data_IF_891772581943
#
_entry.id   IF_891772581943
#
_cell.length_a   1.000
_cell.length_b   1.000
_cell.length_c   1.000
_cell.angle_alpha   90.00
_cell.angle_beta   90.00
_cell.angle_gamma   90.00
#
_symmetry.space_group_name_H-M   'P 1'
#
loop_
_entity.id
_entity.type
_entity.pdbx_description
1 polymer ?
#
# COMPACT_ATOMS: atom_id res chain seq x y z
N UNK A 1 -26.84 -12.96 0.32
CA UNK A 1 -25.72 -12.33 0.06
C UNK A 1 -26.70 -10.53 0.00
N UNK A 2 -25.96 -9.79 1.03
CA UNK A 2 -26.29 -8.25 1.29
C UNK A 2 -25.21 -8.06 0.67
N UNK A 3 -25.80 -7.22 -0.33
CA UNK A 3 -25.02 -6.24 -1.22
C UNK A 3 -23.83 -5.49 -0.05
N UNK A 4 -22.44 -5.55 -0.57
CA UNK A 4 -21.32 -4.83 0.30
C UNK A 4 -21.84 -3.24 0.04
N UNK A 5 -22.33 -2.68 1.39
CA UNK A 5 -23.12 -1.03 1.13
C UNK A 5 -21.81 0.14 1.09
N UNK A 6 -22.18 0.50 -0.07
CA UNK A 6 -21.09 1.90 -0.04
C UNK A 6 -21.05 2.65 1.33
N UNK A 7 -20.51 2.31 2.35
CA UNK A 7 -20.78 2.85 3.50
C UNK A 7 -19.68 3.72 3.92
N UNK A 8 -19.59 4.92 3.85
CA UNK A 8 -18.39 5.04 4.31
C UNK A 8 -17.70 4.48 5.39
N UNK A 9 -16.16 4.26 6.14
CA UNK A 9 -15.81 3.89 7.35
C UNK A 9 -15.97 4.70 8.09
N UNK A 10 -16.30 3.99 9.30
CA UNK A 10 -16.33 4.40 10.73
C UNK A 10 -15.26 4.03 11.67
N UNK A 11 -15.45 4.76 12.39
CA UNK A 11 -14.18 3.87 14.31
C UNK A 11 -14.33 2.49 14.34
N UNK A 12 -16.06 2.13 14.38
CA UNK A 12 -16.43 0.69 14.72
C UNK A 12 -15.81 -0.08 13.42
N UNK A 13 -15.32 0.64 12.08
CA UNK A 13 -15.14 -0.44 11.07
C UNK A 13 -13.22 -0.80 10.88
N UNK A 14 -12.91 0.23 12.02
CA UNK A 14 -11.22 -0.29 12.64
C UNK A 14 -11.61 -1.57 13.63
N UNK A 15 -12.44 -1.65 14.55
CA UNK A 15 -12.49 -2.58 15.50
C UNK A 15 -13.09 -4.11 14.93
N UNK A 16 -14.01 -3.59 13.61
CA UNK A 16 -14.34 -4.92 12.75
C UNK A 16 -13.07 -5.38 12.00
N UNK A 17 -13.06 -4.58 11.41
CA UNK A 17 -11.04 -4.76 10.23
C UNK A 17 -9.96 -5.75 11.34
N UNK A 18 -10.08 -5.34 12.29
CA UNK A 18 -9.13 -6.00 13.63
C UNK A 18 -9.65 -7.29 13.96
N UNK A 19 -11.13 -7.53 13.89
CA UNK A 19 -11.25 -8.97 14.50
C UNK A 19 -11.65 -9.64 13.58
N UNK A 20 -11.74 -9.26 12.12
CA UNK A 20 -11.65 -10.28 10.93
C UNK A 20 -10.07 -10.70 10.29
N UNK A 21 -8.81 -10.43 10.70
CA UNK A 21 -8.16 -10.29 10.89
C UNK A 21 -7.12 -11.28 11.84
N UNK A 22 -5.85 -11.11 11.90
CA UNK A 22 -4.82 -12.14 12.69
C UNK A 22 -3.77 -11.28 13.19
N UNK A 23 -2.61 -11.51 13.95
CA UNK A 23 -1.38 -11.39 14.49
C UNK A 23 -0.76 -12.62 13.88
N UNK A 24 0.38 -12.17 13.38
CA UNK A 24 1.70 -13.59 12.68
C UNK A 24 3.22 -12.61 13.47
N UNK A 25 3.54 -13.26 14.63
CA UNK A 25 4.94 -13.16 15.11
C UNK A 25 5.48 -13.37 13.43
N UNK A 26 6.92 -12.65 12.89
CA UNK A 26 7.83 -12.31 11.99
C UNK A 26 8.72 -11.64 12.65
N UNK A 27 9.30 -12.11 12.64
CA UNK A 27 11.17 -11.51 12.51
C UNK A 27 10.94 -10.78 14.49
N UNK A 28 10.35 -11.28 15.38
CA UNK A 28 9.99 -11.00 16.60
C UNK A 28 8.51 -10.37 16.91
N UNK A 29 8.49 -9.38 15.44
CA UNK A 29 7.26 -8.17 15.48
C UNK A 29 5.50 -9.19 15.30
N UNK A 30 4.90 -8.77 15.71
CA UNK A 30 3.45 -8.91 15.71
C UNK A 30 2.82 -8.22 14.06
N UNK A 31 3.05 -8.79 13.34
CA UNK A 31 1.98 -8.32 11.99
C UNK A 31 0.75 -8.78 11.74
N UNK A 32 -0.07 -7.53 11.85
CA UNK A 32 -1.64 -8.09 11.38
C UNK A 32 -1.59 -8.23 9.95
N UNK A 33 -2.82 -9.94 9.89
CA UNK A 33 -2.47 -9.98 8.51
C UNK A 33 -4.22 -10.12 7.97
N UNK A 34 -4.51 -9.27 7.35
CA UNK A 34 -5.97 -9.56 6.85
C UNK A 34 -6.27 -10.71 5.44
N UNK A 35 -6.94 -11.83 5.91
CA UNK A 35 -6.59 -12.79 4.80
C UNK A 35 -8.16 -13.41 4.39
N UNK A 36 -9.22 -13.02 3.27
CA UNK A 36 -10.17 -13.42 3.10
C UNK A 36 -10.11 -14.48 1.64
N UNK A 37 -11.51 -14.98 1.29
CA UNK A 37 -12.05 -15.57 0.31
C UNK A 37 -11.05 -17.14 -0.09
N UNK A 38 -11.33 -17.76 -0.61
CA UNK A 38 -10.91 -19.07 -1.14
C UNK A 38 -10.29 -19.08 -1.92
N UNK A 39 -9.04 -19.45 -2.52
CA UNK A 39 -8.44 -19.57 -3.96
C UNK A 39 -9.48 -20.39 -4.74
N UNK A 40 -8.92 -20.04 -5.94
CA UNK A 40 -9.93 -21.00 -7.60
C UNK A 40 -8.92 -22.31 -7.38
N UNK A 41 -7.81 -21.93 -7.54
CA UNK A 41 -7.19 -23.30 -7.15
C UNK A 41 -5.91 -23.32 -6.52
N UNK A 42 -5.42 -24.15 -5.60
CA UNK A 42 -4.39 -24.26 -4.46
C UNK A 42 -3.42 -23.35 -4.87
N UNK A 43 -3.03 -22.22 -4.03
CA UNK A 43 -2.10 -21.83 -3.98
C UNK A 43 -2.19 -20.12 -4.71
N UNK A 44 -3.31 -20.23 -5.60
CA UNK A 44 -3.49 -19.00 -6.09
C UNK A 44 -4.20 -17.77 -4.79
N UNK A 45 -3.64 -16.45 -5.43
CA UNK A 45 -4.53 -15.46 -4.89
C UNK A 45 -3.77 -14.11 -4.99
N UNK A 46 -4.30 -13.10 -4.21
CA UNK A 46 -4.05 -11.66 -4.51
C UNK A 46 -3.44 -11.25 -3.39
N UNK A 47 -1.98 -10.59 -3.91
CA UNK A 47 -1.42 -10.28 -3.05
C UNK A 47 -1.30 -8.49 -3.13
N UNK A 48 -1.82 -7.51 -1.78
CA UNK A 48 -2.16 -6.23 -1.81
C UNK A 48 -0.74 -5.93 -0.96
N UNK A 49 -0.58 -4.52 -1.29
CA UNK A 49 0.27 -3.77 -0.08
C UNK A 49 -0.17 -2.36 0.03
N UNK A 50 -0.45 -2.11 1.17
CA UNK A 50 -0.82 -0.57 1.40
C UNK A 50 0.04 0.48 1.39
N UNK A 51 -0.31 2.11 1.64
CA UNK A 51 0.07 3.02 1.58
C UNK A 51 0.71 3.98 2.68
N UNK A 52 1.03 4.64 2.46
CA UNK A 52 1.87 5.96 4.07
C UNK A 52 1.00 7.10 3.80
N UNK A 53 0.42 7.74 4.80
CA UNK A 53 0.22 7.40 6.02
C UNK A 53 -0.45 5.85 6.78
N UNK A 54 -1.36 5.36 5.83
CA UNK A 54 -2.41 4.68 5.86
C UNK A 54 -2.33 3.28 5.95
N UNK A 55 -3.04 1.78 6.37
CA UNK A 55 -2.82 0.50 5.90
C UNK A 55 -3.79 -0.30 6.07
N UNK A 56 -3.96 -1.47 5.66
CA UNK A 56 -5.02 -2.15 5.02
C UNK A 56 -5.91 -2.03 5.12
N UNK A 57 -6.89 -1.41 6.21
CA UNK A 57 -8.16 -1.11 5.92
C UNK A 57 -8.23 0.09 5.13
N UNK A 58 -7.47 0.66 3.98
CA UNK A 58 -7.70 1.03 3.06
C UNK A 58 -8.31 0.45 2.15
N UNK A 59 -8.30 -1.28 1.98
CA UNK A 59 -9.12 -2.02 0.96
C UNK A 59 -10.21 -2.63 1.38
N UNK A 60 -10.39 -2.07 2.36
CA UNK A 60 -11.61 -2.48 3.32
C UNK A 60 -12.89 -2.92 2.60
N UNK A 61 -12.97 -1.80 1.07
CA UNK A 61 -14.58 -1.86 0.34
C UNK A 61 -13.84 -2.83 -1.27
N UNK A 62 -12.27 -3.19 -1.05
CA UNK A 62 -11.66 -3.91 -2.36
C UNK A 62 -11.71 -5.30 -2.13
N UNK A 63 -11.16 -5.51 -0.95
CA UNK A 63 -11.00 -7.05 0.40
C UNK A 63 -12.15 -8.03 -0.36
N UNK A 64 -13.31 -7.36 0.26
CA UNK A 64 -14.76 -7.98 0.45
C UNK A 64 -15.31 -8.92 -1.37
N UNK A 65 -14.98 -7.59 -2.46
CA UNK A 65 -15.57 -7.99 -3.76
C UNK A 65 -14.34 -8.82 -4.28
N UNK A 66 -13.42 -8.47 -4.46
CA UNK A 66 -12.21 -10.01 -4.96
C UNK A 66 -12.24 -10.88 -3.81
N UNK A 67 -12.16 -10.99 -3.05
CA UNK A 67 -12.24 -12.50 -2.41
C UNK A 67 -13.44 -13.14 -2.87
N UNK A 68 -14.25 -13.01 -3.65
CA UNK A 68 -15.38 -13.60 -4.01
C UNK A 68 -15.27 -14.65 -4.58
N UNK A 69 -14.36 -13.81 -5.43
CA UNK A 69 -13.76 -14.72 -6.56
C UNK A 69 -12.06 -15.66 -6.53
N UNK A 70 -11.28 -15.40 -5.33
CA UNK A 70 -10.31 -15.82 -5.04
C UNK A 70 -9.65 -15.17 -3.72
N UNK A 71 -8.58 -16.04 -2.88
CA UNK A 71 -7.92 -15.90 -1.85
C UNK A 71 -7.28 -14.30 -1.65
N UNK A 72 -7.53 -13.42 -1.17
CA UNK A 72 -6.72 -12.30 -1.30
C UNK A 72 -6.20 -11.96 0.43
N UNK A 73 -4.97 -11.68 0.34
CA UNK A 73 -4.21 -11.36 1.27
C UNK A 73 -3.73 -10.36 1.21
N UNK A 74 -3.29 -9.52 2.47
CA UNK A 74 -3.21 -8.23 2.55
C UNK A 74 -2.37 -7.98 4.33
N UNK A 75 -1.31 -6.89 4.63
CA UNK A 75 -0.65 -7.04 5.82
C UNK A 75 -0.43 -5.60 6.04
N UNK A 76 -0.42 -5.01 7.46
CA UNK A 76 0.01 -4.11 8.28
C UNK A 76 1.32 -4.11 8.02
N UNK A 77 2.17 -3.30 7.48
CA UNK A 77 3.58 -2.73 7.56
C UNK A 77 3.74 -2.69 8.88
N UNK A 78 5.22 -3.71 9.41
CA UNK A 78 5.66 -3.12 10.76
C UNK A 78 5.65 -1.57 10.79
N UNK A 79 4.94 -1.20 11.46
CA UNK A 79 4.99 0.65 12.18
C UNK A 79 3.73 1.20 11.20
N UNK A 80 2.90 0.61 10.77
CA UNK A 80 1.39 0.79 10.56
C UNK A 80 0.33 0.08 11.06
N UNK A 81 -0.83 0.68 10.70
CA UNK A 81 -1.94 -0.01 11.48
C UNK A 81 -2.86 -0.67 12.76
N UNK A 82 -2.59 -2.15 12.66
CA UNK A 82 -2.16 -2.72 13.90
C UNK A 82 -1.35 -3.46 13.92
N UNK A 83 -0.20 -3.62 13.08
CA UNK A 83 1.12 -4.08 13.49
C UNK A 83 1.76 -3.55 14.27
N UNK A 84 3.06 -4.39 14.89
CA UNK A 84 3.92 -3.36 16.30
C UNK A 84 4.37 -2.10 15.46
N UNK A 85 4.87 -1.00 16.65
CA UNK A 85 5.33 0.55 16.46
C UNK A 85 6.33 0.03 17.44
N UNK A 86 7.71 -1.13 16.76
CA UNK A 86 9.29 -0.65 17.48
C UNK A 86 9.72 0.88 17.64
N UNK A 87 9.90 1.03 18.96
CA UNK A 87 10.32 2.66 19.21
C UNK A 87 12.45 2.50 19.44
N UNK A 88 12.51 1.42 19.59
CA UNK A 88 13.76 1.34 19.47
C UNK A 88 14.49 1.26 18.45
N UNK A 89 15.90 1.41 18.43
CA UNK A 89 16.66 1.20 16.88
C UNK A 89 16.21 2.23 16.10
N UNK A 90 16.48 2.05 14.28
CA UNK A 90 16.08 3.11 13.74
C UNK A 90 15.54 2.60 12.25
N UNK A 91 15.40 3.82 11.23
CA UNK A 91 14.76 3.12 9.84
C UNK A 91 15.51 1.63 9.69
N UNK A 92 16.56 1.97 9.07
CA UNK A 92 17.15 0.82 8.46
C UNK A 92 17.26 -0.37 9.64
N UNK A 93 17.08 -0.59 10.82
CA UNK A 93 16.91 -1.90 11.73
C UNK A 93 15.54 -2.31 11.44
N UNK A 94 14.31 -1.59 11.54
CA UNK A 94 13.04 -1.92 11.42
C UNK A 94 12.36 -1.92 10.27
N UNK A 95 12.30 -0.78 9.53
CA UNK A 95 11.38 -0.22 8.79
C UNK A 95 11.77 -0.01 7.02
N UNK A 96 12.67 -0.49 6.84
CA UNK A 96 13.02 -0.56 4.95
C UNK A 96 12.50 -1.47 4.41
N UNK A 97 12.57 -0.62 3.36
CA UNK A 97 11.52 -1.27 2.50
C UNK A 97 12.03 -2.77 2.19
N UNK A 98 13.07 -2.86 1.97
CA UNK A 98 13.50 -4.40 1.98
C UNK A 98 13.30 -5.40 2.97
N UNK A 99 13.17 -5.08 4.22
CA UNK A 99 12.97 -5.83 5.35
C UNK A 99 11.17 -5.73 5.76
N UNK A 100 10.61 -4.90 4.90
CA UNK A 100 8.80 -4.80 4.60
C UNK A 100 8.70 -5.59 3.48
N UNK A 101 9.32 -5.54 2.50
CA UNK A 101 9.24 -6.72 1.62
C UNK A 101 9.30 -8.10 2.12
N UNK A 102 10.64 -8.78 2.87
CA UNK A 102 10.61 -10.01 3.48
C UNK A 102 9.81 -10.24 4.47
N UNK A 103 9.26 -9.31 5.43
CA UNK A 103 7.80 -9.50 5.82
C UNK A 103 6.94 -10.06 4.73
N UNK A 104 6.10 -9.37 3.84
CA UNK A 104 4.91 -9.35 3.01
C UNK A 104 5.10 -10.56 2.23
N UNK A 105 6.35 -10.90 1.77
CA UNK A 105 7.06 -12.85 1.27
C UNK A 105 6.59 -13.26 2.53
N UNK A 106 7.25 -13.23 3.71
CA UNK A 106 6.61 -14.42 4.76
C UNK A 106 5.11 -14.37 4.79
N UNK A 107 4.60 -13.40 5.11
CA UNK A 107 2.97 -13.33 5.18
C UNK A 107 2.59 -14.27 3.84
N UNK A 108 2.88 -13.88 2.74
CA UNK A 108 2.26 -14.73 1.17
C UNK A 108 2.76 -16.57 1.41
N UNK A 109 4.08 -16.53 1.76
CA UNK A 109 4.48 -17.77 1.91
C UNK A 109 4.13 -18.77 3.03
N UNK A 110 3.00 -17.83 4.51
CA UNK A 110 2.22 -18.58 5.43
C UNK A 110 0.94 -18.99 5.13
N UNK A 111 0.53 -18.08 4.41
CA UNK A 111 -0.94 -18.13 3.37
C UNK A 111 -1.04 -19.01 2.70
N UNK A 112 0.40 -19.87 1.96
CA UNK A 112 0.22 -20.81 1.15
C UNK A 112 0.12 -19.82 -0.16
N UNK A 113 0.22 -19.14 -0.80
CA UNK A 113 0.18 -18.57 -2.25
C UNK A 113 1.63 -19.26 -2.61
N UNK A 114 1.55 -19.53 -3.96
CA UNK A 114 2.29 -20.32 -4.56
C UNK A 114 2.31 -19.59 -6.38
N UNK A 115 0.96 -18.82 -6.55
CA UNK A 115 1.29 -17.75 -7.77
C UNK A 115 0.19 -16.75 -7.09
N UNK A 116 0.69 -15.54 -7.85
CA UNK A 116 0.08 -14.53 -7.45
C UNK A 116 -0.38 -13.39 -8.17
N UNK A 117 -1.59 -12.74 -8.21
CA UNK A 117 -1.80 -11.42 -8.29
C UNK A 117 -1.49 -10.06 -7.76
N UNK A 118 0.06 -9.60 -7.97
CA UNK A 118 0.34 -8.68 -7.04
C UNK A 118 -0.04 -7.11 -7.23
N UNK A 119 -0.56 -6.57 -6.31
CA UNK A 119 -1.26 -5.19 -6.30
C UNK A 119 -0.61 -4.24 -5.10
N UNK A 120 0.30 -2.79 -6.04
CA UNK A 120 0.89 -2.67 -5.19
C UNK A 120 0.06 -0.86 -5.39
N UNK A 121 0.15 -0.23 -3.98
CA UNK A 121 -0.07 1.22 -3.93
C UNK A 121 0.55 2.21 -3.01
N UNK A 122 1.25 3.15 -3.21
CA UNK A 122 1.92 3.70 -2.69
C UNK A 122 3.25 3.67 -2.25
N UNK A 123 3.44 3.74 -1.11
CA UNK A 123 4.82 3.19 -0.18
C UNK A 123 4.83 1.45 -0.74
N UNK A 124 4.02 1.16 -0.28
CA UNK A 124 3.45 -0.26 -0.97
C UNK A 124 4.04 -0.66 -2.51
N UNK A 125 3.76 0.56 -3.35
CA UNK A 125 4.90 0.02 -4.60
C UNK A 125 6.41 0.15 -4.69
N UNK A 126 6.99 1.35 -3.49
CA UNK A 126 8.51 0.66 -3.07
C UNK A 126 8.33 -1.21 -2.93
N UNK A 127 7.92 -1.29 -1.97
CA UNK A 127 8.09 -2.73 -1.48
C UNK A 127 7.64 -3.66 -2.74
N UNK A 128 6.39 -3.28 -2.87
CA UNK A 128 6.25 -4.74 -4.40
C UNK A 128 7.49 -4.47 -5.41
N UNK A 129 7.80 -3.53 -5.97
CA UNK A 129 8.95 -3.27 -6.45
C UNK A 129 10.39 -3.88 -6.46
N UNK A 130 10.46 -4.00 -4.96
CA UNK A 130 11.71 -4.84 -4.30
C UNK A 130 11.07 -6.73 -4.48
N UNK A 131 9.88 -7.04 -3.95
CA UNK A 131 9.46 -8.46 -4.64
C UNK A 131 9.09 -8.73 -5.91
N UNK A 132 9.20 -7.76 -6.78
CA UNK A 132 9.07 -7.61 -8.48
C UNK A 132 10.72 -8.10 -8.72
N UNK A 133 11.76 -7.20 -8.44
CA UNK A 133 12.87 -7.12 -8.71
C UNK A 133 13.78 -8.92 -8.24
N UNK A 134 13.31 -9.37 -7.12
CA UNK A 134 13.38 -11.12 -6.05
C UNK A 134 12.80 -11.64 -7.35
N UNK A 135 11.79 -11.48 -7.45
CA UNK A 135 11.02 -12.33 -8.83
C UNK A 135 12.41 -12.72 -10.12
N UNK A 136 12.67 -11.85 -10.81
CA UNK A 136 13.39 -11.68 -11.61
C UNK A 136 15.14 -12.42 -11.12
N UNK A 137 15.21 -12.28 -10.17
CA UNK A 137 15.95 -12.88 -9.66
C UNK A 137 15.78 -14.47 -9.23
N UNK A 138 14.51 -14.83 -9.49
CA UNK A 138 14.51 -16.37 -8.57
C UNK A 138 14.53 -15.95 -7.39
N UNK A 139 14.16 -15.62 -6.02
CA UNK A 139 14.48 -15.66 -5.06
C UNK A 139 13.00 -15.50 -4.07
N UNK A 140 11.89 -15.66 -4.91
CA UNK A 140 10.38 -15.43 -4.16
C UNK A 140 10.42 -17.19 -4.17
N UNK A 141 9.49 -17.14 -3.24
CA UNK A 141 8.55 -19.08 -2.56
C UNK A 141 7.36 -18.90 -3.56
N UNK A 142 7.12 -18.01 -4.35
CA UNK A 142 5.66 -18.22 -4.99
C UNK A 142 5.97 -17.05 -6.62
N UNK A 143 5.41 -17.38 -7.47
CA UNK A 143 5.48 -16.68 -8.65
C UNK A 143 3.86 -15.43 -8.76
N UNK A 144 4.99 -14.70 -9.45
CA UNK A 144 4.06 -13.14 -9.72
C UNK A 144 3.49 -13.69 -11.60
N UNK A 145 2.41 -13.68 -11.54
CA UNK A 145 1.29 -14.28 -12.42
C UNK A 145 0.88 -12.89 -13.72
N UNK A 146 0.56 -11.86 -12.44
CA UNK A 146 0.25 -10.74 -12.96
C UNK A 146 0.86 -9.41 -11.49
N UNK A 147 1.29 -8.24 -12.10
CA UNK A 147 0.92 -6.97 -11.37
C UNK A 147 0.23 -6.28 -11.98
N UNK A 148 -0.27 -5.11 -10.59
CA UNK A 148 -1.55 -4.03 -10.72
C UNK A 148 -0.70 -2.96 -9.97
N UNK A 149 -0.12 -1.60 -10.65
CA UNK A 149 0.35 -0.87 -9.94
C UNK A 149 -0.39 0.41 -9.93
N UNK A 150 -0.77 0.97 -8.79
CA UNK A 150 -1.47 1.51 -8.59
C UNK A 150 -0.70 3.12 -8.15
N UNK A 151 -1.25 3.63 -7.85
CA UNK A 151 -0.63 5.43 -7.92
C UNK A 151 0.27 5.28 -6.50
N UNK A 152 1.55 5.99 -6.85
CA UNK A 152 2.68 5.85 -6.57
C UNK A 152 3.64 6.73 -5.92
N UNK A 153 5.08 6.84 -5.37
CA UNK A 153 6.09 7.85 -5.91
C UNK A 153 7.57 7.18 -5.49
N UNK A 154 7.34 6.01 -6.07
CA UNK A 154 8.63 4.71 -6.19
C UNK A 154 9.79 5.46 -6.81
N UNK A 155 9.08 6.31 -8.14
CA UNK A 155 10.23 7.55 -9.02
C UNK A 155 10.38 8.81 -8.07
N UNK A 156 10.91 8.98 -6.88
CA UNK A 156 11.13 9.83 -5.86
C UNK A 156 11.68 11.10 -6.98
N UNK A 157 12.41 10.94 -7.95
CA UNK A 157 13.49 11.92 -8.66
C UNK A 157 11.94 12.76 -9.02
N UNK A 158 11.06 12.64 -9.09
CA UNK A 158 9.83 13.09 -9.61
C UNK A 158 8.39 13.33 -8.88
N UNK A 159 8.71 13.12 -7.08
CA UNK A 159 7.52 13.77 -6.68
C UNK A 159 7.43 15.21 -6.19
N UNK A 160 6.88 15.28 -6.08
CA UNK A 160 5.91 16.68 -5.28
C UNK A 160 5.60 16.56 -3.83
N UNK A 161 6.70 16.77 -2.82
CA UNK A 161 6.34 16.49 -1.52
C UNK A 161 5.49 17.69 -0.88
N UNK A 162 4.38 17.71 -0.41
CA UNK A 162 3.13 18.50 0.28
C UNK A 162 3.79 19.04 1.54
N UNK A 163 3.58 19.93 2.40
CA UNK A 163 3.98 20.41 3.62
C UNK A 163 4.44 20.00 4.48
N UNK A 164 3.55 18.99 5.31
CA UNK A 164 3.25 18.39 6.19
C UNK A 164 4.80 16.78 5.85
N UNK A 165 4.93 16.71 4.72
CA UNK A 165 6.06 15.48 4.29
C UNK A 165 7.25 16.02 4.21
N UNK A 166 7.21 17.52 3.89
CA UNK A 166 8.55 18.39 3.71
C UNK A 166 9.59 17.96 5.10
N UNK A 167 8.35 18.81 5.98
CA UNK A 167 9.01 18.81 7.56
C UNK A 167 9.28 17.42 8.35
N UNK A 168 8.37 16.61 7.84
CA UNK A 168 8.95 15.46 8.52
C UNK A 168 9.97 14.59 7.64
N UNK A 169 10.11 15.01 6.63
CA UNK A 169 11.55 14.63 5.63
C UNK A 169 12.77 15.88 6.30
N UNK A 170 12.65 16.65 6.63
CA UNK A 170 13.92 17.19 7.33
C UNK A 170 13.84 17.64 8.74
N UNK A 171 13.12 16.59 9.37
CA UNK A 171 13.34 16.10 10.84
C UNK A 171 14.36 15.01 10.48
N UNK A 172 15.75 14.85 11.90
CA UNK A 172 16.50 13.69 12.31
C UNK A 172 15.54 12.52 12.36
N UNK A 173 16.06 11.04 11.83
CA UNK A 173 15.68 9.66 12.19
C UNK A 173 15.08 9.78 14.00
N UNK A 174 13.97 10.36 14.03
CA UNK A 174 13.64 9.91 15.49
C UNK A 174 12.34 9.54 15.41
N UNK A 175 12.08 9.23 16.80
CA UNK A 175 10.40 9.25 17.26
C UNK A 175 9.90 10.43 18.02
N UNK A 176 9.03 11.14 17.57
CA UNK A 176 8.10 12.54 18.39
C UNK A 176 8.04 11.97 20.04
N UNK A 177 7.71 12.70 20.76
CA UNK A 177 7.47 12.61 22.08
C UNK A 177 6.10 12.27 22.04
N UNK A 178 5.14 13.35 21.11
CA UNK A 178 3.20 13.23 20.73
C UNK A 178 3.54 12.68 19.25
N UNK A 179 2.38 12.32 19.31
CA UNK A 179 1.63 12.23 17.61
C UNK A 179 1.08 13.39 17.11
N UNK A 180 1.36 13.70 15.79
CA UNK A 180 1.96 14.83 14.55
C UNK A 180 -0.33 15.04 14.98
N UNK A 181 -0.27 16.55 14.97
CA UNK A 181 -1.81 16.55 15.13
C UNK A 181 -2.86 16.55 14.19
N UNK A 182 -3.80 16.45 14.82
CA UNK A 182 -4.92 15.47 13.29
C UNK A 182 -4.98 16.87 12.39
N UNK A 183 -4.79 18.06 12.98
CA UNK A 183 -5.13 19.06 11.61
C UNK A 183 -4.33 19.50 10.84
N UNK A 184 -2.92 18.75 11.20
CA UNK A 184 -1.92 18.41 9.97
C UNK A 184 -2.56 17.64 8.87
N UNK A 185 -2.90 16.42 9.79
CA UNK A 185 -3.22 15.31 9.02
C UNK A 185 -4.37 15.01 7.92
N UNK A 186 -5.15 15.93 8.21
CA UNK A 186 -6.47 17.00 7.65
C UNK A 186 -6.14 17.02 6.23
N UNK A 187 -5.39 18.08 6.30
CA UNK A 187 -5.06 18.91 5.23
C UNK A 187 -4.41 18.38 4.22
N UNK A 188 -3.33 17.49 4.71
CA UNK A 188 -2.68 16.46 3.68
C UNK A 188 -3.58 15.29 3.17
N UNK A 189 -4.21 14.53 4.06
CA UNK A 189 -5.51 13.64 3.53
C UNK A 189 -6.80 14.19 2.79
N UNK A 190 -6.72 15.51 3.15
CA UNK A 190 -8.06 15.68 2.31
C UNK A 190 -7.60 16.33 0.75
N UNK A 191 -6.21 16.72 0.58
CA UNK A 191 -5.42 17.78 -0.28
C UNK A 191 -4.98 16.38 -1.33
N UNK A 192 -4.68 15.37 -1.04
CA UNK A 192 -4.93 13.79 -2.09
C UNK A 192 -5.87 13.11 -2.36
N UNK A 193 -7.04 13.44 -2.12
CA UNK A 193 -8.28 12.87 -2.42
C UNK A 193 -8.71 13.66 -4.07
N UNK A 194 -9.15 13.20 -4.99
CA UNK A 194 -9.57 13.98 -6.44
C UNK A 194 -11.28 14.48 -6.09
N UNK A 195 -11.20 15.58 -6.76
CA UNK A 195 -12.85 16.94 -6.83
C UNK A 195 -13.66 16.09 -6.37
N UNK A 196 -13.88 15.05 -7.26
CA UNK A 196 -15.08 13.84 -7.54
C UNK A 196 -15.24 13.33 -6.21
N UNK A 197 -14.59 12.96 -5.63
CA UNK A 197 -14.57 11.89 -4.36
C UNK A 197 -13.84 12.37 -3.18
N UNK A 198 -14.33 13.83 -3.21
CA UNK A 198 -14.20 14.21 -1.63
C UNK A 198 -14.14 13.84 -0.58
N UNK A 199 -12.86 13.15 0.94
CA UNK A 199 -13.76 12.20 2.10
C UNK A 199 -14.49 13.28 2.93
N UNK A 200 -15.21 12.62 3.27
CA UNK A 200 -16.04 13.61 4.43
C UNK A 200 -15.36 13.48 5.84
N UNK A 201 -16.24 14.19 6.56
CA UNK A 201 -15.40 14.43 8.44
C UNK A 201 -14.69 12.70 8.76
N UNK A 202 -16.18 11.89 8.72
CA UNK A 202 -16.18 10.43 9.54
C UNK A 202 -14.64 9.66 8.32
N UNK A 203 -14.74 9.69 7.11
CA UNK A 203 -13.62 9.13 6.47
C UNK A 203 -12.01 9.79 6.93
N UNK A 204 -12.20 11.18 7.33
CA UNK A 204 -10.93 11.43 7.56
C UNK A 204 -10.35 11.33 8.82
N UNK A 205 -11.46 11.18 9.81
CA UNK A 205 -11.26 10.66 11.42
C UNK A 205 -11.03 9.29 11.77
N UNK A 206 -11.74 8.08 10.88
CA UNK A 206 -11.02 6.65 10.62
C UNK A 206 -9.64 6.84 9.82
N UNK A 207 -9.14 7.88 9.06
CA UNK A 207 -7.91 7.66 8.38
C UNK A 207 -6.82 8.23 9.59
N UNK A 208 -7.03 9.01 10.09
CA UNK A 208 -6.50 9.86 11.20
C UNK A 208 -5.92 8.77 12.20
N UNK A 209 -7.32 7.86 12.55
CA UNK A 209 -7.21 7.20 14.03
C UNK A 209 -6.63 6.07 13.29
N UNK A 210 -6.18 5.26 12.24
CA UNK A 210 -5.69 4.32 12.44
C UNK A 210 -4.30 5.12 12.04
N UNK A 211 -3.72 6.28 11.59
CA UNK A 211 -2.36 6.45 11.62
C UNK A 211 -2.15 6.62 13.20
N UNK A 212 -2.65 7.04 13.95
CA UNK A 212 -2.22 7.44 15.47
C UNK A 212 -2.45 6.13 16.63
N UNK A 213 -3.25 5.03 16.00
CA UNK A 213 -2.97 3.82 16.53
C UNK A 213 -2.22 3.19 17.54
N UNK A 214 -1.78 2.92 18.67
CA UNK A 214 -0.47 2.80 19.26
C UNK A 214 0.25 3.57 19.19
N UNK A 215 -0.19 4.97 18.90
CA UNK A 215 1.11 5.93 19.10
C UNK A 215 2.13 6.22 17.36
N UNK A 216 1.00 5.60 16.66
CA UNK A 216 1.78 5.20 15.38
C UNK A 216 1.88 6.74 14.50
N UNK A 217 1.17 7.27 14.91
CA UNK A 217 1.38 9.08 14.41
C UNK A 217 2.89 9.51 14.97
N UNK A 218 3.77 9.01 15.98
CA UNK A 218 4.89 9.41 16.59
C UNK A 218 6.35 9.05 15.55
N UNK A 219 5.76 7.79 15.02
CA UNK A 219 6.87 7.05 14.03
C UNK A 219 6.84 7.83 12.50
N UNK A 220 6.06 8.51 12.72
CA UNK A 220 5.67 8.77 10.84
C UNK A 220 6.80 9.81 10.49
N UNK A 221 8.02 10.45 10.67
CA UNK A 221 8.60 11.08 10.72
C UNK A 221 10.30 10.15 10.41
N UNK A 222 10.27 9.14 11.46
CA UNK A 222 10.94 8.27 11.15
C UNK A 222 11.02 7.24 10.02
N UNK A 223 9.48 6.68 10.22
CA UNK A 223 8.93 5.72 8.94
C UNK A 223 9.13 6.42 7.30
N UNK A 224 8.88 8.29 7.00
CA UNK A 224 8.70 8.32 6.06
C UNK A 224 10.70 8.38 5.61
N UNK A 225 11.65 8.22 6.30
CA UNK A 225 13.14 8.23 5.74
C UNK A 225 12.85 6.51 4.36
N UNK A 226 11.64 6.31 4.63
CA UNK A 226 11.81 5.55 2.82
C UNK A 226 11.99 6.30 1.60
N UNK A 227 11.71 7.49 2.52
CA UNK A 227 12.12 8.15 0.77
C UNK A 227 13.74 8.74 0.53
N UNK A 228 14.32 8.37 1.27
CA UNK A 228 15.81 8.13 1.13
C UNK A 228 15.81 7.42 0.73
N UNK A 229 15.91 6.14 1.48
CA UNK A 229 15.57 4.51 0.76
C UNK A 229 15.58 4.55 -0.72
N UNK A 230 14.58 5.39 -1.13
CA UNK A 230 13.90 5.11 -2.38
C UNK A 230 15.22 5.59 -3.25
N UNK A 231 15.85 7.11 -3.10
CA UNK A 231 17.17 7.97 -4.23
C UNK A 231 18.33 6.74 -3.77
N UNK A 232 18.57 6.17 -2.92
CA UNK A 232 19.76 5.49 -2.71
C UNK A 232 19.41 4.09 -3.84
N UNK A 233 18.15 3.49 -3.80
CA UNK A 233 17.70 2.42 -4.52
C UNK A 233 16.79 2.72 -5.63
N UNK A 234 16.93 3.37 -6.52
CA UNK A 234 16.34 4.15 -7.23
C UNK A 234 15.93 3.42 -8.63
N UNK A 235 17.51 2.96 -9.03
CA UNK A 235 17.48 2.26 -10.50
C UNK A 235 16.75 0.92 -9.92
N UNK A 236 17.38 0.07 -8.59
CA UNK A 236 16.71 -1.43 -8.65
C UNK A 236 15.00 -1.00 -8.24
N UNK A 237 14.73 -0.12 -8.35
CA UNK A 237 12.86 -0.31 -7.75
C UNK A 237 12.52 0.09 -9.43
N UNK A 238 12.67 0.88 -9.88
CA UNK A 238 12.56 1.38 -11.28
C UNK A 238 12.40 -0.04 -11.88
N UNK A 239 13.61 -0.67 -12.32
CA UNK A 239 13.95 -1.66 -12.65
C UNK A 239 12.41 -3.11 -12.33
N UNK A 240 12.60 -3.00 -11.27
CA UNK A 240 12.00 -3.96 -10.18
C UNK A 240 10.06 -3.48 -10.76
N UNK A 241 9.78 -2.55 -10.44
CA UNK A 241 8.51 -2.01 -11.65
C UNK A 241 8.23 -1.75 -13.16
N UNK A 242 9.31 -1.90 -13.60
CA UNK A 242 9.29 -1.99 -15.77
C UNK A 242 9.62 -3.09 -16.31
N UNK A 243 10.47 -3.68 -15.53
CA UNK A 243 11.58 -5.08 -16.40
C UNK A 243 10.66 -6.43 -15.76
N UNK A 244 9.65 -6.83 -15.05
CA UNK A 244 8.55 -7.42 -14.59
C UNK A 244 8.87 -8.44 -15.85
N UNK A 245 9.07 -10.21 -15.71
CA UNK A 245 8.76 -10.54 -16.92
C UNK A 245 7.00 -10.75 -16.94
N UNK A 246 5.82 -10.66 -15.89
CA UNK A 246 4.88 -11.22 -15.45
C UNK A 246 3.91 -9.71 -16.29
N UNK A 247 2.93 -9.92 -17.01
CA UNK A 247 2.15 -9.10 -17.66
C UNK A 247 1.96 -8.15 -16.59
N UNK A 248 2.11 -6.86 -16.81
CA UNK A 248 1.58 -5.93 -15.88
C UNK A 248 0.56 -4.55 -16.60
N UNK A 249 -0.63 -4.29 -15.26
CA UNK A 249 -0.96 -3.23 -15.75
C UNK A 249 -1.23 -2.03 -14.64
N UNK A 250 -0.91 -0.73 -15.28
CA UNK A 250 -0.46 0.30 -14.65
C UNK A 250 -2.15 0.84 -14.39
N UNK A 251 -3.49 1.27 -13.49
CA UNK A 251 -4.39 1.76 -13.16
C UNK A 251 -4.09 3.20 -12.19
N UNK A 252 -3.58 4.19 -12.86
CA UNK A 252 -3.31 5.95 -12.06
C UNK A 252 -4.26 6.41 -12.29
N UNK A 253 -4.74 7.16 -10.92
CA UNK A 253 -5.72 8.25 -10.32
C UNK A 253 -4.59 9.41 -11.26
N UNK A 254 -5.50 10.45 -11.93
CA UNK A 254 -4.52 11.48 -12.96
C UNK A 254 -4.40 12.73 -12.20
N UNK A 255 -5.26 13.03 -11.15
CA UNK A 255 -5.43 14.08 -9.91
C UNK A 255 -4.79 13.68 -8.95
N UNK A 256 -3.16 12.66 -8.89
CA UNK A 256 -2.58 12.62 -7.38
C UNK A 256 -1.84 14.00 -7.61
N UNK A 257 -1.41 14.74 -6.57
CA UNK A 257 -0.81 15.86 -6.42
C UNK A 257 0.90 14.97 -6.15
N UNK A 258 1.29 13.74 -5.63
CA UNK A 258 2.63 13.48 -5.23
C UNK A 258 2.86 12.34 -6.20
N UNK A 259 2.15 11.15 -6.36
CA UNK A 259 2.51 10.50 -7.72
C UNK A 259 2.14 10.65 -8.79
N UNK A 260 2.36 11.94 -9.23
CA UNK A 260 1.95 12.45 -10.43
C UNK A 260 2.01 11.30 -11.72
N UNK A 261 0.95 11.74 -12.91
CA UNK A 261 0.49 11.01 -13.95
C UNK A 261 1.85 10.94 -14.77
N UNK A 262 2.66 11.53 -14.50
CA UNK A 262 4.11 11.66 -15.76
C UNK A 262 4.81 10.75 -15.23
N UNK A 263 4.53 9.71 -13.99
CA UNK A 263 5.28 8.75 -13.62
C UNK A 263 4.71 8.09 -14.45
N UNK A 264 3.32 7.28 -14.26
CA UNK A 264 2.77 6.33 -14.83
C UNK A 264 2.94 6.24 -16.33
N UNK A 265 2.96 7.66 -17.27
CA UNK A 265 3.69 7.66 -18.31
C UNK A 265 5.17 7.04 -18.57
N UNK A 266 6.22 7.70 -17.33
CA UNK A 266 7.29 7.18 -18.11
C UNK A 266 7.75 5.64 -17.41
N UNK A 267 6.46 4.90 -16.22
CA UNK A 267 6.95 3.38 -16.83
C UNK A 267 6.18 3.09 -17.86
N UNK A 268 5.50 3.77 -18.50
CA UNK A 268 4.56 2.79 -19.39
C UNK A 268 5.81 3.33 -20.60
N UNK A 269 6.59 4.20 -21.05
CA UNK A 269 7.60 4.42 -21.53
C UNK A 269 8.59 2.75 -21.43
N UNK A 270 8.84 2.68 -20.21
CA UNK A 270 10.21 1.98 -19.78
C UNK A 270 9.54 0.45 -20.24
N UNK A 271 8.15 0.28 -19.95
CA UNK A 271 7.22 -1.58 -20.31
C UNK A 271 6.40 -0.87 -20.91
N UNK A 272 6.89 -1.17 -22.41
CA UNK A 272 5.91 -0.85 -23.93
C UNK A 272 4.61 -2.03 -23.65
N UNK A 273 5.23 -2.48 -23.03
CA UNK A 273 3.97 -4.42 -22.77
C UNK A 273 3.02 -3.85 -22.00
N UNK A 274 3.14 -2.96 -20.78
CA UNK A 274 2.42 -2.96 -19.55
C UNK A 274 0.98 -2.32 -20.67
N UNK A 275 -0.24 -2.32 -19.81
CA UNK A 275 -1.47 -1.86 -19.51
C UNK A 275 -1.73 -0.43 -18.96
N UNK A 276 -1.59 0.50 -19.97
CA UNK A 276 -1.77 1.63 -18.94
C UNK A 276 -3.05 2.28 -18.95
N UNK A 277 -4.37 2.20 -17.76
CA UNK A 277 -5.11 3.16 -17.62
C UNK A 277 -5.05 4.45 -16.43
N UNK A 278 -5.54 5.55 -17.09
CA UNK A 278 -5.14 6.74 -16.72
C UNK A 278 -7.03 7.42 -15.90
N UNK A 279 -7.75 7.08 -14.99
CA UNK A 279 -8.66 7.44 -14.25
C UNK A 279 -8.54 9.33 -13.82
N UNK A 280 -9.37 9.49 -14.80
CA UNK A 280 -9.68 10.67 -14.78
C UNK A 280 -10.23 11.56 -13.71
N UNK A 281 -10.94 10.67 -13.06
CA UNK A 281 -11.88 11.12 -11.70
C UNK A 281 -11.42 10.85 -10.62
N UNK A 282 -10.10 10.11 -10.35
CA UNK A 282 -9.36 9.86 -9.54
C UNK A 282 -8.10 10.28 -9.02
N UNK A 283 -7.54 10.32 -7.58
CA UNK A 283 -6.32 10.94 -7.17
C UNK A 283 -5.39 9.79 -6.53
N UNK A 284 -5.04 10.02 -5.75
CA UNK A 284 -4.29 9.11 -4.45
C UNK A 284 -4.83 7.89 -4.11
N UNK A 285 -6.30 8.20 -3.78
CA UNK A 285 -6.55 6.80 -3.00
C UNK A 285 -7.89 5.81 -3.58
N UNK A 286 -7.38 5.43 -4.96
CA UNK A 286 -7.73 4.12 -5.75
C UNK A 286 -8.37 3.09 -4.95
N UNK A 287 -8.27 2.63 -3.82
CA UNK A 287 -8.80 1.46 -3.00
C UNK A 287 -9.86 2.25 -2.39
N UNK A 288 -10.24 3.74 -1.96
CA UNK A 288 -11.14 4.31 -1.14
C UNK A 288 -11.94 5.18 -2.22
N UNK A 289 -11.37 5.71 -3.21
CA UNK A 289 -12.27 6.73 -3.73
C UNK A 289 -12.77 5.73 -5.00
N UNK A 290 -12.15 4.50 -5.52
CA UNK A 290 -13.24 3.85 -6.77
C UNK A 290 -12.83 2.20 -6.41
N UNK A 291 -13.26 2.14 -5.10
CA UNK A 291 -12.89 0.73 -5.10
C UNK A 291 -13.77 -0.36 -5.48
N UNK A 292 -14.80 -0.56 -6.32
CA UNK A 292 -15.89 -1.46 -6.90
C UNK A 292 -14.97 -1.32 -8.57
N UNK A 293 -14.74 -0.66 -9.28
CA UNK A 293 -13.67 0.32 -10.12
C UNK A 293 -12.47 -0.96 -10.65
N UNK A 294 -11.53 -0.70 -9.19
CA UNK A 294 -10.31 -1.46 -8.68
C UNK A 294 -10.32 -2.99 -8.78
N UNK A 295 -12.08 -2.96 -7.49
CA UNK A 295 -11.70 -4.67 -7.70
C UNK A 295 -12.45 -5.20 -8.75
N UNK A 296 -13.39 -4.49 -9.78
CA UNK A 296 -13.29 -5.20 -10.89
C UNK A 296 -11.79 -5.35 -11.95
N UNK A 297 -10.86 -4.22 -11.80
CA UNK A 297 -9.92 -4.62 -12.36
C UNK A 297 -8.73 -5.60 -11.70
N UNK A 298 -9.13 -5.71 -10.72
CA UNK A 298 -7.96 -7.37 -10.08
C UNK A 298 -8.93 -8.71 -10.72
N UNK A 299 -10.31 -8.23 -10.50
CA UNK A 299 -11.31 -9.96 -11.29
C UNK A 299 -11.00 -9.76 -12.11
N UNK A 300 -10.80 -9.28 -13.51
CA UNK A 300 -10.62 -9.06 -15.05
C UNK A 300 -8.95 -9.82 -15.07
N UNK A 301 -8.47 -9.91 -13.97
CA UNK A 301 -6.67 -10.57 -14.10
C UNK A 301 -6.50 -11.60 -13.48
N UNK A 302 -7.39 -12.15 -12.89
CA UNK A 302 -7.95 -13.62 -12.49
C UNK A 302 -7.29 -14.59 -12.45
#
# INVERSE_FOLDING_TARGET
>A
MTAASNTVPTLEDLQIWRDEGRFENIDGHNIFVHASGTPKSPGHGVLLTHGYPGSSIDWKHVVPRVALHTRVVICDFLGFGQSDKPTDGTFETHYSMFQQADRVIEVARREGLNEVVLVIHDMGQTVGAEIMARHEEGKLPFTIKQAIILNGSTMVDMVHFMPLQKEMLAAPDTVLEEDIPDAKWEGLLRSSFSKEHQPNDALIDVMIAQINQYHGGRLMPRLMRYQQERKDNLQRWIDGLTKLSAPTSICWGVQDPNGIVAMADRMKKLNPSADLHKWQDVSHWPPIEVPERLAKAIVDRL
#
